data_IF_879976218936
#
_entry.id   IF_879976218936
#
_cell.length_a   1.000
_cell.length_b   1.000
_cell.length_c   1.000
_cell.angle_alpha   90.00
_cell.angle_beta   90.00
_cell.angle_gamma   90.00
#
_symmetry.space_group_name_H-M   'P 1'
#
loop_
_entity.id
_entity.type
_entity.pdbx_description
1 polymer ?
#
# COMPACT_ATOMS: atom_id res chain seq x y z
N UNK A 1 13.81 16.82 15.40
CA UNK A 1 13.10 17.48 13.95
C UNK A 1 13.52 16.64 12.55
N UNK A 2 12.80 16.15 11.90
CA UNK A 2 12.54 15.37 10.83
C UNK A 2 12.96 16.25 9.72
N UNK A 3 14.03 15.59 8.90
CA UNK A 3 15.00 17.07 8.13
C UNK A 3 13.80 17.18 6.93
N UNK A 4 13.36 18.20 6.79
CA UNK A 4 12.45 18.56 5.26
C UNK A 4 12.71 18.84 4.79
N UNK A 5 14.25 18.50 4.43
CA UNK A 5 14.86 18.65 2.76
C UNK A 5 15.02 18.00 1.87
N UNK A 6 14.72 16.58 2.36
CA UNK A 6 14.85 15.56 1.29
C UNK A 6 13.37 15.04 0.62
N UNK A 7 12.19 15.68 1.07
CA UNK A 7 11.05 15.30 0.23
C UNK A 7 11.02 16.24 -0.53
N UNK A 8 11.99 16.94 -1.20
CA UNK A 8 12.01 18.33 -2.31
C UNK A 8 12.01 17.76 -3.56
N UNK A 9 13.08 16.44 -3.85
CA UNK A 9 13.55 15.76 -5.03
C UNK A 9 12.89 14.92 -5.57
N UNK A 10 11.67 14.82 -5.88
CA UNK A 10 10.72 14.17 -5.88
C UNK A 10 9.55 14.79 -6.28
N UNK A 11 9.10 14.38 -8.36
CA UNK A 11 7.72 15.02 -8.64
C UNK A 11 6.47 14.55 -7.93
N UNK A 12 5.78 14.73 -7.25
CA UNK A 12 4.88 14.35 -6.42
C UNK A 12 3.72 15.93 -6.31
N UNK A 13 3.09 16.19 -8.06
CA UNK A 13 2.89 17.26 -8.21
C UNK A 13 3.29 18.83 -7.38
N UNK A 14 2.59 19.83 -7.87
CA UNK A 14 3.72 21.39 -7.67
C UNK A 14 2.69 21.27 -6.25
N UNK A 15 1.31 20.78 -6.02
CA UNK A 15 1.13 21.47 -5.04
C UNK A 15 0.16 20.07 -4.58
N UNK A 16 0.80 19.67 -3.68
CA UNK A 16 0.44 17.73 -2.85
C UNK A 16 -0.80 18.30 -1.59
N UNK A 17 -1.98 17.50 -1.77
CA UNK A 17 -2.95 17.71 -0.58
C UNK A 17 -2.69 16.85 0.04
N UNK A 18 -3.14 16.66 1.72
CA UNK A 18 -2.66 16.16 3.11
C UNK A 18 -2.43 14.93 2.80
N UNK A 19 -3.64 13.98 2.21
CA UNK A 19 -3.37 12.09 1.79
C UNK A 19 -2.23 12.04 0.81
N UNK A 20 -1.77 12.99 -0.10
CA UNK A 20 -0.26 13.13 -1.17
C UNK A 20 1.09 13.39 0.36
N UNK A 21 0.94 14.00 0.99
CA UNK A 21 1.68 14.54 2.15
C UNK A 21 1.89 13.44 2.85
N UNK A 22 1.09 12.68 3.66
CA UNK A 22 0.98 11.24 4.21
C UNK A 22 1.51 10.50 3.63
N UNK A 23 1.20 9.82 2.40
CA UNK A 23 1.25 9.14 1.86
C UNK A 23 2.88 8.82 1.01
N UNK A 24 3.34 9.88 1.06
CA UNK A 24 5.03 10.44 0.19
C UNK A 24 5.70 10.17 1.35
N UNK A 25 5.22 10.68 2.87
CA UNK A 25 6.03 10.37 3.99
C UNK A 25 6.56 9.34 4.29
N UNK A 26 5.19 8.13 4.38
CA UNK A 26 5.33 7.26 4.55
C UNK A 26 6.15 6.08 3.65
N UNK A 27 5.95 6.33 2.43
CA UNK A 27 6.70 6.09 1.61
C UNK A 27 8.10 5.87 1.47
N UNK A 28 8.60 7.55 1.83
CA UNK A 28 9.95 7.90 2.02
C UNK A 28 10.61 6.94 3.13
N UNK A 29 9.65 6.95 4.12
CA UNK A 29 9.92 6.06 5.30
C UNK A 29 10.41 4.51 5.07
N UNK A 30 9.52 3.95 3.69
CA UNK A 30 9.48 2.71 4.02
C UNK A 30 9.83 2.17 2.18
N UNK A 31 11.04 2.46 1.84
CA UNK A 31 10.83 2.68 0.05
C UNK A 31 10.93 1.06 -0.53
N UNK A 32 10.97 0.11 0.14
CA UNK A 32 10.84 -0.98 -0.14
C UNK A 32 9.45 -2.00 -0.16
N UNK A 33 8.40 -2.50 -0.78
CA UNK A 33 8.10 -3.30 -1.29
C UNK A 33 7.81 -4.63 0.34
N UNK A 34 6.56 -4.08 0.87
CA UNK A 34 6.72 -4.97 1.92
C UNK A 34 6.26 -6.10 1.99
N UNK A 35 5.63 -6.77 0.79
CA UNK A 35 5.30 -8.29 0.31
C UNK A 35 6.18 -8.80 -0.42
N UNK A 36 7.10 -8.11 -1.81
CA UNK A 36 7.84 -8.59 -2.46
C UNK A 36 9.07 -8.38 -1.94
N UNK A 37 9.31 -7.59 -1.56
CA UNK A 37 10.95 -7.08 -0.79
C UNK A 37 12.07 -6.93 -1.87
N UNK A 38 11.41 -7.17 -3.31
CA UNK A 38 12.14 -7.29 -4.54
C UNK A 38 12.06 -6.08 -5.25
N UNK A 39 10.83 -5.06 -5.38
CA UNK A 39 11.01 -3.93 -5.96
C UNK A 39 10.25 -2.52 -4.50
N UNK A 40 11.15 -1.51 -5.04
CA UNK A 40 10.54 -0.14 -4.75
C UNK A 40 9.10 -0.16 -4.47
N UNK A 41 8.94 0.39 -3.39
CA UNK A 41 7.16 0.68 -3.16
C UNK A 41 6.78 1.97 -3.92
N UNK A 42 5.84 1.77 -4.27
CA UNK A 42 5.13 3.30 -5.13
C UNK A 42 3.87 3.28 -4.27
N UNK A 43 3.27 3.01 -3.31
CA UNK A 43 2.14 2.92 -3.36
C UNK A 43 2.07 2.42 -1.92
N UNK A 44 1.01 3.70 -0.90
CA UNK A 44 0.90 3.21 0.49
C UNK A 44 -0.48 2.68 0.33
N UNK A 45 -0.87 1.36 0.73
CA UNK A 45 -2.00 0.64 1.22
C UNK A 45 -2.25 0.72 2.47
N UNK A 46 -4.02 0.74 2.46
CA UNK A 46 -4.11 0.67 4.07
C UNK A 46 -4.81 -0.43 4.15
N UNK A 47 -4.33 -1.33 5.35
CA UNK A 47 -4.87 -2.36 5.50
C UNK A 47 -6.28 -2.09 6.05
N UNK A 48 -6.85 -1.30 7.30
CA UNK A 48 -8.36 -1.59 7.42
C UNK A 48 -9.08 -0.79 6.24
N UNK A 49 -10.47 -1.31 6.58
CA UNK A 49 -11.62 -0.64 5.95
C UNK A 49 -11.50 0.77 5.85
N UNK A 50 -12.23 1.59 4.80
CA UNK A 50 -12.55 2.96 4.63
C UNK A 50 -13.47 3.07 5.80
N UNK A 51 -13.20 4.33 6.66
CA UNK A 51 -14.15 4.50 7.90
C UNK A 51 -13.84 4.17 9.17
N UNK A 52 -12.46 2.80 9.57
CA UNK A 52 -11.98 2.49 10.59
C UNK A 52 -11.07 3.66 10.83
N UNK A 53 -10.80 4.15 12.54
CA UNK A 53 -10.67 5.20 13.01
C UNK A 53 -8.62 5.49 13.04
N UNK A 54 -9.03 4.05 12.96
CA UNK A 54 -6.69 4.14 12.97
C UNK A 54 -6.49 3.78 11.59
N UNK A 55 -7.23 3.98 10.82
CA UNK A 55 -6.80 2.98 9.46
C UNK A 55 -5.46 4.10 8.76
N UNK A 56 -4.99 4.91 9.23
CA UNK A 56 -4.03 6.51 8.82
C UNK A 56 -3.23 5.73 9.39
N UNK A 57 -3.36 5.08 10.42
CA UNK A 57 -1.89 4.58 11.46
C UNK A 57 -1.05 3.83 11.08
N UNK A 58 0.31 4.53 10.78
CA UNK A 58 1.33 3.71 9.90
C UNK A 58 1.37 2.51 10.10
N UNK A 59 1.28 1.59 11.16
CA UNK A 59 1.02 -0.17 11.99
C UNK A 59 0.23 -0.66 11.28
N UNK A 60 -0.83 -0.18 10.56
CA UNK A 60 -1.95 -0.55 9.51
C UNK A 60 -1.82 -0.23 8.32
N UNK A 61 -0.82 -0.02 7.72
CA UNK A 61 -0.36 0.91 6.91
C UNK A 61 0.80 -0.19 5.96
N UNK A 62 0.82 -0.47 4.89
CA UNK A 62 1.56 -0.69 4.13
C UNK A 62 2.49 -0.57 2.78
N UNK A 63 3.50 -0.55 2.89
CA UNK A 63 4.03 -0.09 1.03
C UNK A 63 4.96 -1.10 -0.06
N UNK A 64 3.58 -1.04 -0.94
CA UNK A 64 3.45 -1.96 -1.58
C UNK A 64 4.41 -1.30 -3.20
N UNK A 65 4.37 -2.31 -3.81
CA UNK A 65 5.07 -2.06 -5.49
C UNK A 65 3.28 -2.16 -5.87
N UNK A 66 3.51 -1.38 -7.26
CA UNK A 66 2.03 -1.24 -7.74
C UNK A 66 1.81 -2.86 -7.90
N UNK A 67 2.28 -3.73 -9.00
CA UNK A 67 2.28 -5.52 -8.90
C UNK A 67 1.18 -5.68 -7.64
N UNK A 68 2.00 -5.96 -6.28
CA UNK A 68 1.88 -6.50 -4.80
C UNK A 68 0.69 -5.81 -4.56
N UNK A 69 0.15 -4.39 -4.98
CA UNK A 69 -0.96 -3.77 -4.18
C UNK A 69 -2.15 -4.28 -5.34
N UNK A 70 -1.93 -4.28 -6.64
CA UNK A 70 -3.34 -4.86 -7.47
C UNK A 70 -3.70 -5.90 -6.71
N UNK A 71 -2.38 -7.13 -6.78
CA UNK A 71 -2.75 -8.52 -5.91
C UNK A 71 -3.48 -8.90 -4.98
N UNK A 72 -3.32 -7.51 -3.87
CA UNK A 72 -4.39 -7.33 -2.59
C UNK A 72 -5.54 -7.27 -2.88
N UNK A 73 -5.73 -6.36 -4.19
CA UNK A 73 -7.63 -6.11 -4.70
C UNK A 73 -8.02 -7.15 -4.87
N UNK A 74 -7.78 -8.53 -5.52
CA UNK A 74 -7.56 -9.16 -6.17
C UNK A 74 -8.31 -10.28 -5.40
N UNK A 75 -9.70 -10.64 -5.74
CA UNK A 75 -11.14 -11.27 -5.19
C UNK A 75 -10.25 -12.63 -4.73
N UNK A 76 -10.24 -13.33 -3.70
CA UNK A 76 -9.36 -14.81 -3.91
C UNK A 76 -10.78 -15.68 -4.55
N UNK A 77 -10.61 -15.74 -5.94
CA UNK A 77 -11.43 -17.30 -6.71
C UNK A 77 -11.23 -17.92 -5.34
N UNK A 78 -13.20 -17.73 -4.96
CA UNK A 78 -13.72 -19.41 -4.35
C UNK A 78 -13.87 -20.53 -5.33
N UNK A 79 -12.25 -21.35 -5.30
CA UNK A 79 -12.56 -22.43 -5.94
C UNK A 79 -13.63 -23.21 -5.50
N UNK A 80 -14.92 -23.63 -6.57
CA UNK A 80 -16.03 -23.98 -6.41
C UNK A 80 -15.40 -26.01 -6.32
N UNK A 81 -15.11 -26.71 -5.49
CA UNK A 81 -14.49 -27.72 -5.47
C UNK A 81 -16.18 -28.69 -5.63
N UNK A 82 -16.27 -29.53 -7.24
CA UNK A 82 -17.13 -30.05 -7.31
C UNK A 82 -17.04 -31.02 -6.83
N UNK A 83 -17.45 -31.91 -6.25
CA UNK A 83 -16.84 -33.17 -5.93
C UNK A 83 -18.24 -33.77 -6.66
N UNK A 84 -17.09 -34.62 -7.61
CA UNK A 84 -18.09 -35.97 -8.50
C UNK A 84 -17.29 -36.83 -7.70
N UNK A 85 -18.54 -37.40 -6.83
CA UNK A 85 -18.56 -38.79 -6.65
C UNK A 85 -19.87 -39.74 -7.56
N UNK A 86 -18.89 -40.21 -8.76
CA UNK A 86 -19.63 -41.67 -9.23
C UNK A 86 -19.47 -42.41 -8.21
N UNK A 87 -20.97 -42.93 -8.07
CA UNK A 87 -21.23 -44.06 -7.28
C UNK A 87 -21.22 -45.45 -8.83
#
# INVERSE_FOLDING_TARGET
MSNTRAWRSKPRTATPNSRQKRNGLFLDSHPWCDRCRLNLADEAHHELPKGHPDRYDWRHMKALCTPCHVEVHKPRRRIRLTLIIRF
#
